data_IF_186358570245
#
_entry.id   IF_186358570245
#
_cell.length_a   1.000
_cell.length_b   1.000
_cell.length_c   1.000
_cell.angle_alpha   90.00
_cell.angle_beta   90.00
_cell.angle_gamma   90.00
#
_symmetry.space_group_name_H-M   'P 1'
#
loop_
_entity.id
_entity.type
_entity.pdbx_description
1 polymer ?
#
# COMPACT_ATOMS: atom_id res chain seq x y z
N UNK A 1 9.49 14.53 -10.32
CA UNK A 1 8.85 13.23 -10.09
C UNK A 1 9.02 13.69 -8.51
N UNK A 2 8.42 13.23 -7.69
CA UNK A 2 9.05 13.45 -6.36
C UNK A 2 9.27 12.01 -5.76
N UNK A 3 10.52 11.81 -5.57
CA UNK A 3 11.12 10.54 -4.93
C UNK A 3 10.90 10.59 -3.93
N UNK A 4 10.04 9.64 -3.37
CA UNK A 4 10.01 9.67 -1.77
C UNK A 4 10.80 8.55 -1.40
N UNK A 5 11.64 8.92 0.17
CA UNK A 5 12.44 7.96 0.51
C UNK A 5 12.04 6.82 0.81
N UNK A 6 12.89 5.70 1.33
CA UNK A 6 12.57 4.52 1.88
C UNK A 6 12.58 5.09 3.13
N UNK A 7 13.18 5.80 3.69
CA UNK A 7 12.61 6.31 5.62
C UNK A 7 11.63 6.85 5.30
N UNK A 8 10.82 7.60 4.76
CA UNK A 8 9.68 7.78 4.64
C UNK A 8 8.57 7.25 4.59
N UNK A 9 8.84 6.17 3.38
CA UNK A 9 7.67 4.89 3.10
C UNK A 9 7.73 3.90 3.94
N UNK A 10 9.58 3.85 5.20
CA UNK A 10 8.84 2.91 6.85
C UNK A 10 8.21 3.86 7.64
N UNK A 11 8.11 4.68 7.70
CA UNK A 11 7.58 5.71 8.45
C UNK A 11 5.80 5.80 8.18
N UNK A 12 5.80 5.85 7.16
CA UNK A 12 4.02 6.01 6.60
C UNK A 12 3.64 4.54 6.94
N UNK A 13 4.63 3.17 6.57
CA UNK A 13 4.01 2.24 7.34
C UNK A 13 4.06 2.10 8.88
N UNK A 14 5.24 2.04 9.50
CA UNK A 14 4.56 2.19 10.82
C UNK A 14 3.65 3.15 11.58
N UNK A 15 3.46 4.30 10.74
CA UNK A 15 1.99 5.12 10.98
C UNK A 15 0.87 4.37 11.38
N UNK A 16 0.44 3.65 9.71
CA UNK A 16 -0.62 3.02 9.81
C UNK A 16 -1.01 2.01 9.61
N UNK A 17 -0.36 0.81 9.55
CA UNK A 17 -0.19 -0.54 10.00
C UNK A 17 0.74 -1.02 11.17
N UNK A 18 0.28 -2.01 12.01
CA UNK A 18 1.09 -2.68 13.03
C UNK A 18 1.59 -4.16 12.62
N UNK A 19 2.47 -3.68 11.84
CA UNK A 19 3.38 -4.53 11.44
C UNK A 19 4.76 -4.63 12.41
N UNK A 20 5.01 -6.04 12.47
CA UNK A 20 6.39 -6.40 13.63
C UNK A 20 7.43 -6.20 12.58
N UNK A 21 8.17 -5.20 12.99
CA UNK A 21 9.32 -5.13 12.21
C UNK A 21 9.75 -4.91 10.92
N UNK A 22 8.80 -4.04 10.46
CA UNK A 22 9.11 -3.84 8.88
C UNK A 22 10.27 -3.54 8.36
N UNK A 23 10.41 -3.79 7.38
CA UNK A 23 12.14 -3.04 6.01
C UNK A 23 11.51 -3.26 5.04
N UNK A 24 12.01 -2.39 4.31
CA UNK A 24 12.01 -1.90 2.72
C UNK A 24 12.56 -2.94 1.95
N UNK A 25 11.76 -4.19 1.36
CA UNK A 25 12.47 -5.18 0.81
C UNK A 25 12.81 -4.49 -0.29
N UNK A 26 12.31 -4.72 -1.81
CA UNK A 26 12.59 -4.81 -3.28
C UNK A 26 11.61 -3.15 -3.39
N UNK A 27 11.98 -2.26 -4.68
CA UNK A 27 10.78 -1.34 -5.56
C UNK A 27 10.90 -1.64 -6.57
N UNK A 28 9.82 -1.48 -7.08
CA UNK A 28 9.64 -1.72 -8.41
C UNK A 28 8.91 -1.01 -9.19
N UNK A 29 8.96 -0.81 -10.51
CA UNK A 29 8.73 0.04 -11.16
C UNK A 29 9.22 1.27 -11.00
N UNK A 30 10.29 1.98 -11.22
CA UNK A 30 11.27 3.22 -10.86
C UNK A 30 10.34 4.26 -11.42
N UNK A 31 10.43 4.19 -12.83
CA UNK A 31 10.05 4.94 -14.20
C UNK A 31 8.61 5.30 -13.72
N UNK A 32 7.81 4.75 -13.03
CA UNK A 32 6.25 5.06 -13.12
C UNK A 32 6.27 6.50 -12.36
N UNK A 33 5.04 6.79 -11.91
CA UNK A 33 4.74 7.96 -11.00
C UNK A 33 4.15 6.62 -9.79
N UNK A 34 3.78 5.57 -9.70
CA UNK A 34 2.98 4.74 -9.00
C UNK A 34 4.52 4.23 -7.72
N UNK A 35 4.01 4.37 -6.47
CA UNK A 35 4.71 3.49 -5.82
C UNK A 35 4.53 2.24 -5.34
N UNK A 36 5.70 1.51 -5.93
CA UNK A 36 5.08 -0.12 -5.23
C UNK A 36 6.95 -0.56 -4.50
N UNK A 37 6.32 -1.22 -3.34
CA UNK A 37 7.32 -1.47 -2.18
C UNK A 37 6.81 -2.66 -2.16
N UNK A 38 7.97 -3.71 -2.12
CA UNK A 38 7.79 -4.57 -0.92
C UNK A 38 8.12 -4.71 0.55
N UNK A 39 7.54 -4.44 1.53
CA UNK A 39 7.67 -4.23 2.52
C UNK A 39 7.87 -6.03 3.34
N UNK A 40 9.31 -5.75 4.08
CA UNK A 40 8.95 -7.62 4.61
C UNK A 40 9.09 -7.03 5.99
N UNK A 41 8.12 -8.56 6.66
CA UNK A 41 8.51 -8.62 8.02
C UNK A 41 8.80 -9.85 8.52
N UNK A 42 8.86 -10.07 10.15
CA UNK A 42 9.13 -11.39 10.32
C UNK A 42 8.32 -12.79 9.82
N UNK A 43 7.07 -12.05 9.54
CA UNK A 43 6.11 -13.26 9.09
C UNK A 43 5.18 -13.54 8.19
N UNK A 44 5.35 -12.65 7.26
CA UNK A 44 5.06 -12.14 5.58
C UNK A 44 5.31 -11.16 5.23
N UNK A 45 5.87 -11.33 3.99
CA UNK A 45 5.78 -9.83 3.02
C UNK A 45 4.41 -9.48 2.93
N UNK A 46 4.26 -8.06 2.27
CA UNK A 46 3.60 -7.25 1.80
C UNK A 46 3.80 -6.20 0.48
N UNK A 47 2.93 -5.67 -0.07
CA UNK A 47 3.08 -4.86 -1.42
C UNK A 47 2.43 -3.68 -1.15
N UNK A 48 3.39 -2.96 -0.34
CA UNK A 48 2.45 -1.95 -0.68
C UNK A 48 2.54 -0.77 -1.77
N UNK A 49 1.45 0.12 -2.39
CA UNK A 49 1.31 0.34 -3.14
C UNK A 49 1.04 1.65 -3.07
N UNK A 50 0.98 2.96 -3.48
CA UNK A 50 0.75 4.08 -3.67
C UNK A 50 0.39 4.96 -5.09
N UNK A 51 -1.07 5.26 -5.59
CA UNK A 51 -1.64 5.83 -6.34
C UNK A 51 -0.84 7.59 -6.07
N UNK A 52 -0.88 8.21 -7.31
CA UNK A 52 -0.26 9.50 -7.17
C UNK A 52 -2.05 10.17 -7.02
N UNK A 53 -2.23 11.55 -5.75
CA UNK A 53 -3.53 11.78 -5.28
C UNK A 53 -4.04 12.45 -6.59
N UNK A 54 -3.67 12.88 -7.39
CA UNK A 54 -4.56 13.21 -8.97
C UNK A 54 -5.27 12.11 -9.48
N UNK A 55 -5.06 11.00 -8.93
CA UNK A 55 -5.70 10.16 -9.32
C UNK A 55 -7.22 9.94 -8.08
N UNK A 56 -8.73 10.12 -9.01
CA UNK A 56 -9.33 10.42 -8.15
C UNK A 56 -10.29 9.37 -6.87
N UNK A 57 -10.59 9.62 -6.22
CA UNK A 57 -10.59 8.94 -4.62
C UNK A 57 -11.99 7.56 -5.10
N UNK A 58 -12.79 7.76 -6.18
CA UNK A 58 -13.72 7.11 -6.55
C UNK A 58 -13.42 5.62 -7.54
N UNK A 59 -11.86 6.19 -7.85
CA UNK A 59 -11.24 4.68 -8.47
C UNK A 59 -10.47 3.90 -7.58
N UNK A 60 -10.35 4.82 -6.27
CA UNK A 60 -9.35 4.11 -5.54
C UNK A 60 -10.62 3.38 -4.63
N UNK A 61 -11.39 4.04 -3.79
CA UNK A 61 -12.67 2.96 -3.77
C UNK A 61 -13.66 1.91 -4.63
N UNK A 62 -13.09 2.49 -5.94
CA UNK A 62 -13.74 0.69 -7.07
C UNK A 62 -12.79 -0.39 -6.93
N UNK A 63 -11.46 0.08 -6.72
CA UNK A 63 -9.91 -0.78 -6.46
C UNK A 63 -10.44 -1.57 -5.25
N UNK A 64 -10.17 -1.20 -4.11
CA UNK A 64 -10.06 -1.46 -3.23
C UNK A 64 -11.62 -2.38 -2.96
N UNK A 65 -12.88 -2.04 -3.07
CA UNK A 65 -13.97 -2.90 -3.47
C UNK A 65 -13.39 -4.07 -4.06
N UNK A 66 -13.02 -4.36 -5.59
CA UNK A 66 -12.60 -5.29 -5.86
C UNK A 66 -11.72 -6.31 -5.58
N UNK A 67 -10.53 -5.46 -4.94
CA UNK A 67 -9.51 -6.41 -3.74
C UNK A 67 -10.13 -6.92 -2.43
N UNK A 68 -11.18 -6.53 -2.05
CA UNK A 68 -12.03 -7.27 -1.07
C UNK A 68 -12.82 -8.17 -1.42
N UNK A 69 -13.48 -8.18 -2.29
CA UNK A 69 -14.29 -9.15 -2.96
C UNK A 69 -13.54 -9.83 -3.56
N UNK A 70 -13.06 -9.99 -4.64
CA UNK A 70 -11.75 -10.74 -5.27
C UNK A 70 -11.05 -11.57 -4.45
N UNK A 71 -10.13 -10.88 -3.79
CA UNK A 71 -9.26 -11.10 -2.80
C UNK A 71 -9.36 -11.95 -1.92
N UNK A 72 -9.90 -10.86 -0.80
CA UNK A 72 -10.39 -11.48 1.25
C UNK A 72 -11.35 -12.20 0.59
N UNK A 73 -12.62 -11.99 -0.04
CA UNK A 73 -13.65 -12.86 0.52
C UNK A 73 -13.58 -14.10 -0.56
N UNK A 74 -12.77 -14.06 -1.99
CA UNK A 74 -13.08 -15.29 -3.04
C UNK A 74 -11.59 -16.08 -3.18
N UNK A 75 -10.63 -15.40 -2.63
CA UNK A 75 -8.73 -15.52 -3.11
C UNK A 75 -8.76 -15.99 -4.50
N UNK A 76 -9.33 -15.17 -5.25
CA UNK A 76 -9.15 -15.40 -6.59
C UNK A 76 -8.07 -14.51 -7.10
N UNK A 77 -7.84 -13.17 -6.04
CA UNK A 77 -6.57 -12.73 -6.02
C UNK A 77 -5.69 -12.08 -4.98
N UNK A 78 -5.09 -11.32 -5.10
CA UNK A 78 -3.85 -11.10 -3.78
C UNK A 78 -5.23 -9.74 -3.08
N UNK A 79 -5.67 -10.55 -1.60
CA UNK A 79 -6.27 -9.26 -0.63
C UNK A 79 -5.79 -8.75 -0.36
N UNK A 80 -6.41 -7.27 0.15
CA UNK A 80 -5.85 -6.36 0.73
C UNK A 80 -5.69 -5.94 2.29
N UNK A 81 -4.78 -5.71 3.01
CA UNK A 81 -4.61 -6.08 4.40
C UNK A 81 -4.96 -4.78 5.04
N UNK A 82 -5.82 -4.61 6.26
CA UNK A 82 -6.35 -3.35 6.89
C UNK A 82 -5.56 -2.47 7.62
N UNK A 83 -5.63 -1.27 7.47
CA UNK A 83 -4.56 0.23 8.33
C UNK A 83 -5.47 -0.17 9.82
N UNK A 84 -4.76 0.07 10.77
CA UNK A 84 -5.19 0.22 12.65
C UNK A 84 -6.55 0.56 12.51
N UNK A 85 -6.93 1.67 11.14
CA UNK A 85 -8.18 1.87 11.48
C UNK A 85 -9.28 1.46 11.18
N UNK A 86 -8.80 0.44 10.54
CA UNK A 86 -10.04 -0.24 9.53
C UNK A 86 -9.91 0.15 8.22
N UNK A 87 -9.71 1.10 8.04
CA UNK A 87 -9.49 1.78 6.48
C UNK A 87 -8.75 0.66 5.98
N UNK A 88 -8.93 0.60 4.89
CA UNK A 88 -7.88 -0.30 3.24
C UNK A 88 -7.53 0.21 2.25
N UNK A 89 -7.50 1.54 2.49
CA UNK A 89 -6.46 2.84 1.75
C UNK A 89 -6.43 3.80 2.66
N UNK A 90 -5.66 5.00 1.99
CA UNK A 90 -4.98 6.01 3.23
C UNK A 90 -4.32 6.92 2.50
N UNK A 91 -5.15 8.02 2.13
CA UNK A 91 -3.85 9.18 1.79
C UNK A 91 -3.26 9.88 2.55
N UNK A 92 -1.83 9.46 1.84
CA UNK A 92 -0.82 10.37 2.86
C UNK A 92 0.17 10.66 1.78
N UNK A 93 1.20 11.72 2.02
CA UNK A 93 2.46 12.48 1.17
C UNK A 93 2.12 12.81 -0.23
N UNK A 94 0.82 12.86 -0.49
CA UNK A 94 0.64 13.07 -1.87
C UNK A 94 0.36 11.83 -2.79
N UNK A 95 0.09 10.60 -1.61
CA UNK A 95 -0.78 9.46 -2.91
C UNK A 95 -1.65 8.66 -1.86
N UNK A 96 -2.45 7.84 -2.09
CA UNK A 96 -3.44 7.05 -1.80
C UNK A 96 -2.67 5.87 -2.16
#
# INVERSE_FOLDING_TARGET
>A
MINISDETILEIVQCHWDLDNPEIGERFNEESARLMFKIKTETQDYLLKGLPDSVPETTIKSNTSSHLYLGNENGMAPGIFAAKDGNYYIKDHGYW
#
